data_IF_510237179494
#
_entry.id   IF_510237179494
#
_cell.length_a   1.000
_cell.length_b   1.000
_cell.length_c   1.000
_cell.angle_alpha   90.00
_cell.angle_beta   90.00
_cell.angle_gamma   90.00
#
_symmetry.space_group_name_H-M   'P 1'
#
loop_
_entity.id
_entity.type
_entity.pdbx_description
1 polymer ?
#
# COMPACT_ATOMS: atom_id res chain seq x y z
N UNK A 1 -5.45 -8.10 -9.54
CA UNK A 1 -5.19 -9.13 -9.23
C UNK A 1 -7.08 -9.64 -8.82
N UNK A 2 -7.61 -8.91 -7.93
CA UNK A 2 -9.02 -9.41 -7.55
C UNK A 2 -9.80 -9.62 -8.37
N UNK A 3 -9.95 -8.76 -9.69
CA UNK A 3 -10.84 -9.07 -10.94
C UNK A 3 -10.63 -10.40 -11.30
N UNK A 4 -9.16 -10.93 -11.68
CA UNK A 4 -8.64 -12.45 -12.23
C UNK A 4 -9.24 -13.20 -11.21
N UNK A 5 -8.98 -13.17 -9.72
CA UNK A 5 -9.66 -13.92 -8.57
C UNK A 5 -11.02 -14.17 -8.57
N UNK A 6 -11.99 -13.48 -8.97
CA UNK A 6 -13.34 -13.51 -8.52
C UNK A 6 -13.54 -14.13 -9.94
N UNK A 7 -13.34 -14.28 -11.45
CA UNK A 7 -13.13 -14.56 -12.56
C UNK A 7 -12.60 -15.97 -12.22
N UNK A 8 -11.69 -16.45 -11.64
CA UNK A 8 -11.33 -18.09 -11.55
C UNK A 8 -11.98 -19.42 -11.50
N UNK A 9 -13.08 -19.18 -11.10
CA UNK A 9 -14.58 -20.34 -11.13
C UNK A 9 -15.28 -20.13 -12.22
N UNK A 10 -15.04 -18.95 -12.99
CA UNK A 10 -16.09 -18.85 -13.97
C UNK A 10 -15.87 -18.66 -15.24
N UNK A 11 -14.58 -17.75 -15.84
CA UNK A 11 -13.68 -17.96 -16.77
C UNK A 11 -12.79 -19.49 -17.18
N UNK A 12 -12.92 -19.63 -18.57
CA UNK A 12 -12.18 -21.22 -18.77
C UNK A 12 -10.71 -21.08 -18.91
N UNK A 13 -10.26 -19.39 -19.14
CA UNK A 13 -8.87 -19.15 -18.73
C UNK A 13 -8.83 -17.75 -18.81
N UNK A 14 -7.68 -17.25 -17.57
CA UNK A 14 -7.15 -16.01 -17.77
C UNK A 14 -6.07 -15.04 -17.48
N UNK A 15 -6.18 -14.65 -18.02
CA UNK A 15 -4.48 -14.33 -18.19
C UNK A 15 -3.99 -12.77 -17.65
N UNK A 16 -3.18 -12.67 -16.06
CA UNK A 16 -2.46 -11.40 -16.03
C UNK A 16 -1.62 -11.00 -16.42
N UNK A 17 -1.56 -9.78 -17.05
CA UNK A 17 0.08 -8.98 -17.67
C UNK A 17 0.41 -7.94 -16.52
N UNK A 18 1.71 -8.13 -16.13
CA UNK A 18 1.91 -7.12 -15.95
C UNK A 18 3.29 -6.64 -16.29
N UNK A 19 4.03 -5.25 -15.87
CA UNK A 19 4.99 -4.65 -16.27
C UNK A 19 6.25 -5.55 -15.23
N UNK A 20 6.17 -5.21 -13.90
CA UNK A 20 7.33 -5.92 -13.23
C UNK A 20 7.12 -7.52 -13.40
N UNK A 21 8.26 -8.00 -12.41
CA UNK A 21 7.94 -9.99 -12.45
C UNK A 21 6.76 -9.92 -11.45
N UNK A 22 6.55 -9.47 -10.39
CA UNK A 22 5.88 -10.14 -9.74
C UNK A 22 4.43 -9.00 -9.33
N UNK A 23 3.49 -9.07 -8.91
CA UNK A 23 1.86 -8.45 -9.43
C UNK A 23 2.26 -7.67 -7.98
N UNK A 24 1.68 -6.16 -7.63
CA UNK A 24 2.14 -4.99 -6.95
C UNK A 24 3.79 -4.90 -6.60
N UNK A 25 4.42 -5.83 -7.10
CA UNK A 25 5.91 -5.10 -7.07
C UNK A 25 6.25 -3.52 -6.74
N UNK A 26 5.76 -2.72 -7.95
CA UNK A 26 5.36 -1.44 -7.63
C UNK A 26 5.18 -0.74 -6.41
N UNK A 27 3.91 -1.40 -5.83
CA UNK A 27 3.58 -0.68 -4.70
C UNK A 27 4.06 -1.55 -3.19
N UNK A 28 3.89 -2.88 -3.20
CA UNK A 28 4.13 -3.46 -1.85
C UNK A 28 5.65 -4.28 -2.30
N UNK A 29 6.18 -3.76 -2.90
CA UNK A 29 7.26 -4.83 -3.10
C UNK A 29 7.30 -6.32 -3.86
N UNK A 30 8.79 -6.68 -4.05
CA UNK A 30 8.92 -8.34 -4.42
C UNK A 30 8.32 -9.70 -3.64
N UNK A 31 8.49 -9.44 -2.12
CA UNK A 31 8.33 -10.08 -1.27
C UNK A 31 6.63 -10.78 -1.15
N UNK A 32 5.70 -9.63 -0.82
CA UNK A 32 4.02 -8.96 -1.18
C UNK A 32 3.62 -10.19 -2.69
N UNK A 33 4.21 -9.80 -3.85
CA UNK A 33 4.17 -10.53 -4.87
C UNK A 33 4.29 -11.27 -5.27
N UNK A 34 5.20 -12.40 -4.88
CA UNK A 34 5.95 -13.42 -4.13
C UNK A 34 4.94 -14.39 -3.68
N UNK A 35 4.36 -13.55 -2.41
CA UNK A 35 2.99 -14.00 -1.41
C UNK A 35 1.75 -14.43 -2.65
N UNK A 36 1.65 -13.29 -3.22
CA UNK A 36 0.33 -13.53 -4.25
C UNK A 36 0.68 -14.41 -5.30
N UNK A 37 1.95 -15.04 -5.25
CA UNK A 37 2.05 -16.31 -6.65
C UNK A 37 1.99 -17.16 -6.10
N UNK A 38 2.37 -17.18 -4.54
CA UNK A 38 2.58 -18.84 -3.88
C UNK A 38 0.73 -19.16 -3.67
N UNK A 39 -0.16 -18.15 -3.27
CA UNK A 39 -1.32 -18.23 -3.17
C UNK A 39 -1.99 -18.58 -4.50
N UNK A 40 -1.81 -18.27 -5.44
CA UNK A 40 -2.46 -18.66 -6.91
C UNK A 40 -1.82 -20.07 -6.89
N UNK A 41 -0.55 -20.32 -7.06
CA UNK A 41 -0.19 -21.78 -7.44
C UNK A 41 -0.44 -22.50 -6.05
N UNK A 42 -0.85 -22.24 -5.43
CA UNK A 42 -1.38 -23.05 -4.09
C UNK A 42 -2.73 -23.53 -4.83
N UNK A 43 -3.45 -22.53 -5.02
CA UNK A 43 -5.30 -22.66 -5.53
C UNK A 43 -4.98 -23.38 -6.94
N UNK A 44 -4.45 -23.38 -7.93
CA UNK A 44 -4.38 -24.21 -9.14
C UNK A 44 -3.58 -25.51 -8.81
N UNK A 45 -3.09 -26.23 -7.93
CA UNK A 45 -3.14 -27.20 -7.32
C UNK A 45 -4.04 -27.72 -6.56
N UNK A 46 -4.98 -26.95 -6.34
CA UNK A 46 -6.54 -27.72 -5.48
C UNK A 46 -7.59 -28.11 -6.46
N UNK A 47 -7.19 -28.21 -8.13
CA UNK A 47 -7.84 -28.82 -8.64
C UNK A 47 -8.95 -27.88 -9.49
N UNK A 48 -8.74 -26.38 -9.33
CA UNK A 48 -9.39 -25.15 -9.72
C UNK A 48 -9.09 -25.29 -11.77
N UNK A 49 -9.72 -26.02 -12.52
CA UNK A 49 -9.22 -25.79 -13.69
C UNK A 49 -8.86 -24.86 -14.74
N UNK A 50 -8.34 -23.41 -14.17
CA UNK A 50 -7.78 -22.77 -15.15
C UNK A 50 -6.58 -21.94 -14.60
N UNK A 51 -5.45 -22.50 -14.62
CA UNK A 51 -4.21 -22.07 -14.42
C UNK A 51 -4.25 -20.45 -15.41
N UNK A 52 -3.79 -19.46 -14.01
CA UNK A 52 -3.49 -18.04 -14.62
C UNK A 52 -2.20 -18.46 -14.71
N UNK A 53 -2.22 -17.97 -16.71
CA UNK A 53 -0.42 -18.21 -16.66
C UNK A 53 0.26 -17.02 -16.14
N UNK A 54 1.60 -17.57 -15.81
CA UNK A 54 2.67 -16.61 -15.69
C UNK A 54 2.59 -15.18 -16.32
N UNK A 55 3.41 -14.22 -16.05
CA UNK A 55 3.62 -13.04 -17.13
C UNK A 55 4.44 -13.66 -17.91
N UNK A 56 4.19 -14.04 -18.95
CA UNK A 56 5.06 -14.49 -20.59
C UNK A 56 5.47 -12.52 -20.84
N UNK A 57 5.45 -11.91 -20.54
CA UNK A 57 5.88 -10.74 -21.67
C UNK A 57 7.61 -10.44 -21.31
N UNK A 58 7.70 -10.62 -22.84
CA UNK A 58 8.99 -9.39 -23.50
C UNK A 58 8.32 -7.60 -22.77
N UNK A 59 8.80 -6.61 -22.13
CA UNK A 59 8.64 -5.58 -22.14
C UNK A 59 8.61 -4.68 -22.75
N UNK A 60 7.70 -4.70 -23.32
CA UNK A 60 7.32 -3.21 -24.54
C UNK A 60 7.36 -2.02 -23.75
N UNK A 61 8.22 -1.02 -23.55
CA UNK A 61 7.72 0.07 -22.92
C UNK A 61 7.11 1.08 -24.15
N UNK A 62 5.47 1.32 -23.71
CA UNK A 62 4.84 2.21 -24.18
C UNK A 62 4.82 3.12 -22.66
N UNK A 63 5.91 4.05 -22.83
CA UNK A 63 6.09 5.22 -21.71
C UNK A 63 4.55 5.45 -21.69
N UNK A 64 4.31 6.05 -20.45
CA UNK A 64 3.05 7.19 -20.39
C UNK A 64 3.21 8.22 -20.27
N UNK A 65 3.72 8.73 -21.72
CA UNK A 65 3.97 10.22 -22.07
C UNK A 65 2.82 10.88 -22.09
N UNK A 66 1.90 11.12 -21.19
CA UNK A 66 0.74 12.32 -21.00
C UNK A 66 1.42 12.74 -20.10
N UNK A 67 1.45 14.31 -20.22
CA UNK A 67 1.84 14.92 -19.31
C UNK A 67 0.63 15.06 -18.34
N UNK A 68 0.49 14.59 -17.12
CA UNK A 68 -0.13 15.34 -16.19
C UNK A 68 0.05 16.37 -15.54
N UNK A 69 -0.20 17.70 -16.55
CA UNK A 69 0.32 19.00 -16.00
C UNK A 69 -1.41 19.37 -14.64
N UNK A 70 -0.40 18.35 -13.62
CA UNK A 70 -0.98 18.64 -12.43
C UNK A 70 -0.34 19.55 -11.58
N UNK A 71 -1.01 20.85 -11.88
CA UNK A 71 -0.77 22.14 -11.39
C UNK A 71 -0.78 21.57 -9.38
N UNK A 72 -0.18 21.57 -9.22
CA UNK A 72 0.51 21.42 -7.62
C UNK A 72 -0.20 22.28 -6.73
N UNK A 73 -1.22 21.89 -6.36
CA UNK A 73 -2.16 22.42 -5.80
C UNK A 73 -1.73 22.80 -4.45
N UNK A 74 -0.54 21.30 -3.75
CA UNK A 74 0.26 22.06 -2.76
C UNK A 74 1.91 21.69 -3.38
N UNK A 75 1.92 23.37 -2.36
CA UNK A 75 3.25 23.77 -2.51
C UNK A 75 4.10 22.77 -1.33
N UNK A 76 4.99 22.18 -1.93
CA UNK A 76 6.10 20.98 -0.84
C UNK A 76 6.53 22.08 0.22
N UNK A 77 6.05 21.35 1.12
CA UNK A 77 6.58 22.06 2.91
C UNK A 77 5.49 23.52 2.91
N UNK A 78 5.08 23.32 2.25
CA UNK A 78 3.52 24.51 2.74
C UNK A 78 3.09 23.92 4.71
N UNK A 79 2.84 24.57 5.41
CA UNK A 79 2.21 25.05 6.73
C UNK A 79 0.86 24.17 6.54
N UNK A 80 0.80 24.87 5.44
CA UNK A 80 -1.24 24.15 5.47
C UNK A 80 -1.46 22.78 5.09
N UNK A 81 -0.66 21.91 4.36
CA UNK A 81 -0.68 20.61 4.13
C UNK A 81 -1.30 19.51 4.70
N UNK A 82 -0.82 19.90 6.45
CA UNK A 82 -1.41 18.57 7.49
C UNK A 82 -2.84 19.36 7.34
N UNK A 83 -3.24 20.28 7.14
CA UNK A 83 -4.56 20.69 7.10
C UNK A 83 -5.89 20.61 5.84
N UNK A 84 -5.23 19.90 5.34
CA UNK A 84 -5.59 19.80 3.50
C UNK A 84 -5.64 21.29 2.85
N UNK A 85 -5.62 22.13 3.52
CA UNK A 85 -5.19 23.21 2.63
C UNK A 85 -4.56 23.38 1.58
N UNK A 86 -4.69 23.83 0.21
CA UNK A 86 -4.30 24.08 -0.74
C UNK A 86 -3.52 26.06 -0.87
N UNK A 87 -2.36 25.82 -1.74
CA UNK A 87 -1.91 27.30 -1.86
C UNK A 87 -2.53 28.21 -2.13
N UNK A 88 -3.80 28.17 -2.14
CA UNK A 88 -5.10 29.07 -2.27
C UNK A 88 -5.90 29.07 -1.20
N UNK A 89 -5.96 30.48 -1.01
CA UNK A 89 -6.88 30.82 0.85
C UNK A 89 -8.62 29.78 0.83
N UNK A 90 -8.89 29.40 1.55
CA UNK A 90 -9.97 29.08 1.60
C UNK A 90 -10.17 27.67 0.52
N UNK A 91 -9.13 27.40 -0.49
CA UNK A 91 -9.35 25.89 -1.03
C UNK A 91 -9.01 25.12 -0.42
N UNK A 92 -9.55 23.89 -0.55
CA UNK A 92 -9.36 22.55 0.45
C UNK A 92 -8.72 21.60 -0.51
N UNK A 93 -8.06 20.19 -0.61
CA UNK A 93 -8.18 19.20 -1.49
C UNK A 93 -8.06 17.85 -0.75
N UNK A 94 -8.81 16.84 -1.02
CA UNK A 94 -9.26 15.67 -0.36
C UNK A 94 -8.53 14.84 -1.31
N UNK A 95 -8.50 13.36 -0.67
CA UNK A 95 -8.65 11.96 -1.33
C UNK A 95 -7.62 11.77 -2.23
N UNK A 96 -7.64 10.65 -3.56
CA UNK A 96 -6.50 10.51 -4.60
C UNK A 96 -6.18 11.30 -4.96
N UNK A 97 -6.63 12.53 -5.33
CA UNK A 97 -5.61 13.95 -5.99
C UNK A 97 -4.13 14.65 -4.59
N UNK A 98 -4.75 14.19 -3.62
CA UNK A 98 -3.74 14.44 -2.98
C UNK A 98 -2.32 14.44 -2.75
N UNK A 99 -1.33 14.82 -2.42
CA UNK A 99 -0.21 14.37 -2.30
C UNK A 99 0.75 15.29 -0.80
N UNK A 100 0.14 14.03 0.23
CA UNK A 100 0.61 14.81 1.65
C UNK A 100 1.22 14.37 2.22
N UNK A 101 2.48 14.61 3.52
CA UNK A 101 3.31 13.89 4.44
C UNK A 101 2.94 13.02 5.17
N UNK A 102 3.32 11.90 4.73
CA UNK A 102 3.05 10.48 5.39
C UNK A 102 3.82 10.88 7.28
N UNK A 103 3.13 11.15 7.68
CA UNK A 103 3.68 11.47 9.20
C UNK A 103 4.68 10.63 9.69
N UNK A 104 4.30 9.16 9.47
CA UNK A 104 5.44 8.12 9.70
C UNK A 104 6.30 7.68 8.95
N UNK A 105 6.93 8.96 7.76
CA UNK A 105 8.10 8.49 7.01
C UNK A 105 9.29 9.83 6.81
N UNK A 106 9.02 10.34 8.22
CA UNK A 106 9.87 11.40 8.48
C UNK A 106 9.39 12.97 7.38
N UNK A 107 8.27 12.98 7.01
CA UNK A 107 7.75 13.97 6.38
C UNK A 107 7.93 13.60 4.73
N UNK A 108 8.06 12.51 4.51
CA UNK A 108 7.91 11.91 2.87
C UNK A 108 6.72 11.90 2.37
N UNK A 109 6.56 12.95 0.98
CA UNK A 109 5.60 12.95 0.86
C UNK A 109 4.68 11.71 -0.56
N UNK A 110 3.85 11.36 -0.18
CA UNK A 110 2.78 10.58 -1.17
C UNK A 110 1.74 10.90 -1.53
N UNK A 111 1.05 10.39 -2.51
CA UNK A 111 -0.27 10.17 -2.74
C UNK A 111 -0.71 8.47 -2.22
N UNK A 112 -1.84 8.75 -1.78
CA UNK A 112 -2.28 7.18 -1.38
C UNK A 112 -3.57 7.35 -2.20
N UNK A 113 -3.62 6.24 -2.97
CA UNK A 113 -5.28 5.85 -3.58
C UNK A 113 -5.84 4.80 -2.49
N UNK A 114 -6.30 5.11 -1.73
CA UNK A 114 -6.90 4.15 -0.67
C UNK A 114 -8.41 4.53 0.31
N UNK A 115 -9.41 4.58 0.17
CA UNK A 115 -10.62 4.66 0.61
C UNK A 115 -10.57 5.32 2.09
N UNK A 116 -9.54 4.46 3.28
CA UNK A 116 -9.35 4.89 4.41
C UNK A 116 -8.59 6.57 4.45
N UNK A 117 -7.91 6.87 3.76
CA UNK A 117 -7.14 7.33 3.43
C UNK A 117 -7.76 8.85 2.87
N UNK A 118 -9.05 8.58 1.87
CA UNK A 118 -9.12 9.25 1.20
C UNK A 118 -10.26 9.75 2.28
N UNK A 119 -11.10 8.84 3.05
CA UNK A 119 -11.98 9.53 4.31
C UNK A 119 -11.83 10.29 5.31
N UNK A 120 -10.36 10.10 5.58
CA UNK A 120 -9.11 10.72 6.85
C UNK A 120 -8.87 11.88 5.49
N UNK A 121 -8.77 12.09 4.59
CA UNK A 121 -8.76 13.83 3.90
C UNK A 121 -9.83 14.64 4.10
N UNK A 122 -10.70 13.85 3.63
CA UNK A 122 -12.22 14.58 3.47
C UNK A 122 -12.95 15.08 5.07
N UNK A 123 -12.60 14.04 6.11
CA UNK A 123 -12.78 14.17 7.31
C UNK A 123 -11.68 15.62 7.76
N UNK A 124 -10.27 16.14 7.79
CA UNK A 124 -9.83 16.75 7.79
C UNK A 124 -9.85 18.14 7.46
N UNK A 125 -10.21 17.78 5.99
CA UNK A 125 -10.69 18.87 5.59
C UNK A 125 -11.84 19.74 5.97
N UNK A 126 -12.82 19.06 5.80
CA UNK A 126 -13.81 19.50 6.38
C UNK A 126 -13.86 20.13 7.91
N UNK A 127 -13.29 19.83 8.65
CA UNK A 127 -12.99 20.42 10.30
C UNK A 127 -11.91 21.65 9.79
N UNK A 128 -11.31 21.52 8.68
CA UNK A 128 -10.34 23.03 8.45
C UNK A 128 -11.23 24.34 7.69
N UNK A 129 -12.28 23.38 6.98
CA UNK A 129 -13.36 24.62 6.90
C UNK A 129 -13.84 25.19 7.38
N UNK A 130 -14.54 24.70 8.69
CA UNK A 130 -14.97 24.62 9.52
C UNK A 130 -13.98 25.52 10.88
N UNK A 131 -12.45 26.05 10.50
CA UNK A 131 -11.49 26.30 10.82
C UNK A 131 -11.37 25.65 12.46
N UNK A 132 -10.94 24.66 12.78
CA UNK A 132 -11.21 23.67 13.62
C UNK A 132 -9.72 23.34 13.66
N UNK A 133 -8.64 23.92 12.60
CA UNK A 133 -6.98 23.21 13.11
C UNK A 133 -6.80 22.26 13.26
N UNK A 134 -7.60 21.06 12.89
CA UNK A 134 -7.26 20.03 12.38
C UNK A 134 -5.93 19.59 11.32
N UNK A 135 -5.10 18.94 12.23
CA UNK A 135 -3.73 18.10 11.51
C UNK A 135 -4.15 16.60 11.26
N UNK A 136 -3.97 16.50 9.67
CA UNK A 136 -3.76 15.05 9.44
C UNK A 136 -3.30 14.28 10.22
N UNK A 137 -3.69 12.94 11.07
CA UNK A 137 -2.78 12.15 11.18
C UNK A 137 -3.57 10.64 11.68
N UNK A 138 -2.89 9.99 10.33
CA UNK A 138 -3.27 8.76 9.83
C UNK A 138 -2.46 7.81 9.28
N UNK A 139 -2.60 6.32 9.43
CA UNK A 139 -1.60 5.49 8.70
C UNK A 139 -2.44 4.86 7.44
N UNK A 140 -1.91 4.59 6.57
CA UNK A 140 -2.51 4.06 5.53
C UNK A 140 -2.60 2.39 6.10
N UNK A 141 -3.90 1.97 5.98
CA UNK A 141 -4.52 0.74 6.17
C UNK A 141 -5.28 -0.18 5.07
N UNK A 142 -4.71 -1.08 4.39
CA UNK A 142 -5.20 -1.54 3.07
C UNK A 142 -5.60 -2.93 3.46
N UNK A 143 -6.04 -3.54 2.62
CA UNK A 143 -6.42 -4.97 2.26
C UNK A 143 -7.03 -5.13 1.26
N UNK A 144 -6.66 -6.35 0.41
CA UNK A 144 -6.94 -7.23 -0.91
C UNK A 144 -7.00 -8.65 -0.24
N UNK A 145 -8.22 -9.03 -0.90
CA UNK A 145 -8.88 -10.56 -1.15
C UNK A 145 -8.95 -11.02 -2.42
N UNK A 146 -7.96 -12.44 -2.49
CA UNK A 146 -7.88 -12.73 -3.52
C UNK A 146 -7.74 -14.29 -3.45
N UNK A 147 -8.79 -15.39 -3.69
CA UNK A 147 -9.10 -16.57 -4.00
C UNK A 147 -9.09 -17.33 -2.62
N UNK A 148 -9.64 -16.38 -1.77
CA UNK A 148 -9.96 -16.42 -0.36
C UNK A 148 -9.05 -16.14 0.49
N UNK A 149 -7.88 -15.40 0.50
CA UNK A 149 -6.94 -15.39 1.27
C UNK A 149 -6.91 -13.85 0.97
N UNK A 150 -6.68 -13.32 2.09
CA UNK A 150 -6.55 -11.77 2.56
C UNK A 150 -5.21 -10.88 3.20
N UNK A 151 -4.73 -10.70 1.64
CA UNK A 151 -3.67 -9.79 2.55
C UNK A 151 -3.87 -8.59 3.02
N UNK A 152 -2.89 -8.32 4.10
CA UNK A 152 -3.33 -6.65 4.52
C UNK A 152 -1.92 -6.05 4.71
N UNK A 153 -1.88 -5.06 5.04
CA UNK A 153 -0.71 -4.22 4.65
C UNK A 153 -1.08 -2.37 5.62
N UNK A 154 -0.20 -2.21 6.73
CA UNK A 154 0.11 -0.70 7.16
C UNK A 154 0.91 0.16 6.90
N UNK A 155 1.10 0.77 7.44
CA UNK A 155 1.85 1.96 6.48
C UNK A 155 2.40 2.58 5.01
N UNK A 156 3.61 3.12 4.88
CA UNK A 156 4.24 2.77 3.59
C UNK A 156 5.48 2.62 3.83
N UNK A 157 5.90 1.57 2.55
CA UNK A 157 7.45 1.82 2.50
C UNK A 157 8.36 2.66 1.82
N UNK A 158 9.32 2.44 2.82
CA UNK A 158 10.54 3.68 2.58
C UNK A 158 10.87 3.33 1.11
N UNK A 159 12.08 4.45 0.27
CA UNK A 159 12.04 4.24 -1.08
C UNK A 159 13.36 4.69 -1.01
N UNK A 160 14.51 4.19 -1.57
CA UNK A 160 15.94 4.52 -1.60
C UNK A 160 16.65 3.78 -0.75
N UNK A 161 17.95 4.29 -0.48
CA UNK A 161 18.67 3.73 0.09
C UNK A 161 18.42 3.71 1.73
N UNK A 162 19.12 2.52 2.53
CA UNK A 162 18.77 2.37 4.14
C UNK A 162 17.02 1.58 4.06
N UNK A 163 16.87 1.56 2.72
CA UNK A 163 15.57 0.60 2.95
C UNK A 163 15.22 -0.66 2.92
N UNK A 164 15.46 -1.69 3.90
CA UNK A 164 15.21 -3.19 3.56
C UNK A 164 13.89 -3.86 4.23
N UNK A 165 13.90 -4.94 3.98
CA UNK A 165 12.26 -6.00 4.01
C UNK A 165 13.35 -7.10 5.06
N UNK A 166 12.46 -7.61 6.05
CA UNK A 166 12.15 -8.64 6.66
C UNK A 166 11.09 -9.45 6.41
N UNK A 167 11.12 -10.97 6.31
CA UNK A 167 10.24 -11.56 5.82
C UNK A 167 9.85 -13.30 6.15
N UNK A 168 8.91 -13.37 7.03
CA UNK A 168 8.99 -14.71 7.79
C UNK A 168 7.88 -15.04 7.61
N UNK A 169 7.61 -16.84 7.24
CA UNK A 169 6.98 -17.73 6.90
C UNK A 169 6.60 -18.62 8.60
N UNK A 170 5.62 -18.53 8.89
CA UNK A 170 4.96 -18.46 10.13
C UNK A 170 4.58 -20.10 9.79
N UNK A 171 5.22 -20.92 10.80
CA UNK A 171 4.95 -22.49 10.66
C UNK A 171 4.47 -22.98 8.95
N UNK A 172 3.88 -23.79 9.53
CA UNK A 172 3.26 -24.84 8.03
C UNK A 172 2.21 -24.17 7.00
N UNK A 173 2.31 -24.07 5.81
CA UNK A 173 1.12 -23.08 4.68
C UNK A 173 1.53 -21.85 4.58
N UNK A 174 0.51 -21.03 4.61
CA UNK A 174 0.38 -19.83 3.87
C UNK A 174 0.30 -19.01 4.60
N UNK A 175 1.70 -18.79 5.33
CA UNK A 175 1.22 -17.78 6.66
C UNK A 175 2.28 -17.15 6.76
N UNK A 176 2.77 -15.68 6.51
CA UNK A 176 3.67 -15.03 6.46
C UNK A 176 3.55 -13.56 7.05
N UNK A 177 4.59 -13.00 7.55
CA UNK A 177 4.85 -11.36 8.08
C UNK A 177 5.64 -10.99 7.41
N UNK A 178 5.52 -9.62 6.94
CA UNK A 178 7.01 -8.89 5.88
C UNK A 178 6.61 -7.39 6.91
N UNK A 179 7.70 -7.35 7.12
CA UNK A 179 8.10 -5.98 7.80
C UNK A 179 8.93 -4.93 6.86
N UNK A 180 8.65 -4.00 6.52
CA UNK A 180 9.38 -2.93 5.68
C UNK A 180 10.14 -2.11 6.76
N UNK A 181 11.65 -1.91 6.72
CA UNK A 181 12.22 -1.33 7.98
C UNK A 181 12.94 0.22 6.71
N UNK A 182 13.19 0.66 7.20
CA UNK A 182 13.96 2.03 6.71
C UNK A 182 14.79 2.36 8.06
N UNK A 183 16.13 3.31 8.17
CA UNK A 183 16.96 3.33 9.28
C UNK A 183 16.78 3.16 10.68
N UNK A 184 16.63 1.63 10.14
CA UNK A 184 16.33 0.85 11.52
C UNK A 184 15.34 0.45 12.51
N UNK A 185 14.23 1.22 11.25
CA UNK A 185 13.17 1.41 12.06
C UNK A 185 12.10 0.42 10.89
N UNK A 186 10.80 -0.02 11.54
CA UNK A 186 10.18 -0.36 10.74
C UNK A 186 8.97 0.65 10.48
N UNK A 187 8.67 0.96 9.08
CA UNK A 187 7.91 1.76 8.33
C UNK A 187 6.54 1.31 7.97
N UNK A 188 6.28 0.01 7.54
CA UNK A 188 5.53 -0.97 6.91
C UNK A 188 5.14 -2.04 7.63
N UNK A 189 4.37 -3.28 7.41
CA UNK A 189 3.97 -4.14 7.42
C UNK A 189 3.11 -4.93 6.48
N UNK A 190 3.21 -6.07 5.58
CA UNK A 190 2.48 -6.59 5.09
C UNK A 190 2.38 -8.20 5.78
N UNK A 191 0.91 -8.66 5.63
CA UNK A 191 0.83 -10.13 6.22
C UNK A 191 -0.47 -10.77 5.28
N UNK A 192 -0.39 -12.31 5.50
CA UNK A 192 -1.37 -12.97 4.70
C UNK A 192 -1.71 -14.16 5.99
N UNK A 193 -2.45 -14.48 6.36
CA UNK A 193 -3.08 -14.90 7.11
C UNK A 193 -2.49 -15.02 9.14
N UNK A 194 -1.67 -13.89 9.20
CA UNK A 194 -0.92 -13.85 10.46
C UNK A 194 -1.65 -12.11 11.22
N UNK A 195 -3.06 -12.43 11.50
CA UNK A 195 -3.73 -11.45 12.26
C UNK A 195 -3.32 -11.66 13.83
N UNK A 196 -3.83 -11.21 14.45
CA UNK A 196 -4.03 -9.03 13.99
C UNK A 196 -2.84 -8.69 14.20
N UNK A 197 -1.59 -9.05 13.24
CA UNK A 197 -0.62 -8.36 13.34
C UNK A 197 -0.33 -6.95 12.57
N UNK A 198 -1.05 -6.66 11.81
CA UNK A 198 -0.70 -5.57 11.11
C UNK A 198 -1.71 -4.57 11.69
N UNK A 199 -2.72 -5.11 12.02
CA UNK A 199 -3.51 -4.27 12.75
C UNK A 199 -3.12 -3.56 14.48
N UNK A 200 -1.95 -4.57 15.07
CA UNK A 200 -1.06 -3.99 15.98
C UNK A 200 -0.03 -3.09 15.45
N UNK A 201 0.81 -3.36 14.54
CA UNK A 201 1.89 -2.33 13.60
C UNK A 201 1.22 -1.31 13.59
N UNK A 202 -0.17 -1.07 12.76
CA UNK A 202 -0.59 0.01 12.51
C UNK A 202 -1.30 0.87 13.79
N UNK A 203 -1.47 0.29 15.29
CA UNK A 203 -1.68 1.22 16.39
C UNK A 203 -0.39 1.87 16.63
N UNK A 204 0.77 0.69 16.71
CA UNK A 204 1.70 1.39 17.28
C UNK A 204 2.69 2.62 16.51
N UNK A 205 2.13 2.30 14.74
CA UNK A 205 2.70 3.72 14.04
C UNK A 205 1.89 4.70 14.19
N UNK A 206 0.57 4.52 14.22
CA UNK A 206 -0.45 5.55 14.84
C UNK A 206 0.09 6.14 16.11
N UNK A 207 0.64 5.58 17.08
CA UNK A 207 0.77 6.50 18.32
C UNK A 207 2.34 6.96 18.32
N UNK A 208 3.00 7.01 16.88
CA UNK A 208 4.14 7.48 16.93
C UNK A 208 5.51 6.65 17.17
N UNK A 209 4.99 5.39 17.83
CA UNK A 209 6.53 4.36 18.07
C UNK A 209 6.72 3.69 17.30
N UNK A 210 8.12 3.55 17.90
CA UNK A 210 8.86 2.96 16.85
C UNK A 210 9.37 1.25 17.10
N UNK A 211 9.09 0.74 16.15
CA UNK A 211 9.65 -1.03 16.13
C UNK A 211 10.94 -0.93 16.17
N UNK A 212 12.28 -1.62 16.79
CA UNK A 212 13.03 -1.14 15.85
C UNK A 212 13.38 -2.68 14.97
N UNK A 213 14.59 -2.58 13.82
CA UNK A 213 14.91 -3.41 13.16
C UNK A 213 15.17 -5.19 14.19
N UNK A 214 15.64 -5.21 14.89
CA UNK A 214 16.01 -6.12 16.37
C UNK A 214 14.45 -6.63 17.01
N UNK A 215 13.32 -5.80 16.78
CA UNK A 215 12.14 -6.54 17.66
C UNK A 215 11.45 -7.08 16.46
N UNK A 216 11.75 -6.81 15.18
CA UNK A 216 11.34 -7.24 14.27
C UNK A 216 11.52 -8.49 13.47
N UNK A 217 12.58 -9.17 13.80
CA UNK A 217 13.54 -10.16 13.55
C UNK A 217 13.36 -11.37 14.49
#
# INVERSE_FOLDING_TARGET
MEVAAFLSDKAGTISVVEREEFPFQHALGPQVGGVAMKVRKTWAAQGSTSPLSSPTGSAHTAGPNLPTHTHRFFTPNSPHTPHMQTNIPNVFAAGDVVTFPVALLDGDRSSIHHQQVAEAHGHCAALNMLQRGKELHTVPYFWTTMLGKSIRYAGRKGQGEGSTTSSHQLGLGLKFLIFYIRDGHVTAAASLNCDPMVSLIAEVLYLGKQISKEEAE
#
